data_IF_464708093152
#
_entry.id   IF_464708093152
#
_cell.length_a   1.000
_cell.length_b   1.000
_cell.length_c   1.000
_cell.angle_alpha   90.00
_cell.angle_beta   90.00
_cell.angle_gamma   90.00
#
_symmetry.space_group_name_H-M   'P 1'
#
loop_
_entity.id
_entity.type
_entity.pdbx_description
1 polymer ?
#
# COMPACT_ATOMS: atom_id res chain seq x y z
N UNK A 1 -22.56 -16.53 0.86
CA UNK A 1 -22.62 -15.62 0.16
C UNK A 1 -23.00 -15.68 -1.34
N UNK A 2 -24.12 -14.83 -1.39
CA UNK A 2 -24.81 -15.09 -2.52
C UNK A 2 -23.70 -14.33 -3.86
N UNK A 3 -23.77 -14.56 -5.12
CA UNK A 3 -23.60 -13.68 -5.98
C UNK A 3 -23.88 -12.29 -6.60
N UNK A 4 -25.19 -12.15 -5.94
CA UNK A 4 -25.88 -10.62 -5.55
C UNK A 4 -25.12 -10.21 -4.88
N UNK A 5 -24.85 -10.60 -3.78
CA UNK A 5 -23.88 -10.02 -2.38
C UNK A 5 -22.65 -9.45 -2.70
N UNK A 6 -21.99 -10.47 -3.37
CA UNK A 6 -20.97 -9.92 -4.21
C UNK A 6 -20.52 -8.59 -5.02
N UNK A 7 -21.79 -8.50 -6.02
CA UNK A 7 -21.76 -7.65 -7.11
C UNK A 7 -22.58 -6.84 -6.31
N UNK A 8 -23.11 -6.20 -5.06
CA UNK A 8 -23.04 -5.46 -4.52
C UNK A 8 -22.25 -4.58 -3.31
N UNK A 9 -21.15 -5.58 -3.35
CA UNK A 9 -19.94 -5.09 -2.65
C UNK A 9 -18.76 -4.65 -3.57
N UNK A 10 -18.79 -4.74 -4.76
CA UNK A 10 -17.93 -4.55 -6.04
C UNK A 10 -18.59 -2.87 -6.23
N UNK A 11 -19.89 -2.80 -6.01
CA UNK A 11 -20.85 -1.74 -6.38
C UNK A 11 -20.27 -0.53 -5.41
N UNK A 12 -20.20 -0.98 -4.34
CA UNK A 12 -20.04 0.06 -3.08
C UNK A 12 -18.32 0.30 -3.17
N UNK A 13 -17.19 -0.08 -3.70
CA UNK A 13 -15.99 0.36 -4.05
C UNK A 13 -15.13 -0.44 -3.04
N UNK A 14 -15.61 -1.73 -2.13
CA UNK A 14 -14.85 -2.04 -1.45
C UNK A 14 -14.19 -3.58 -2.27
N UNK A 15 -13.00 -3.19 -2.00
CA UNK A 15 -12.09 -3.87 -2.56
C UNK A 15 -11.86 -5.70 -1.70
N UNK A 16 -12.05 -6.56 -2.74
CA UNK A 16 -12.17 -7.84 -1.65
C UNK A 16 -10.25 -7.97 -1.37
N UNK A 17 -9.59 -9.07 -0.52
CA UNK A 17 -8.36 -9.39 -0.35
C UNK A 17 -7.64 -9.18 -1.82
N UNK A 18 -7.96 -10.33 -2.79
CA UNK A 18 -7.02 -10.27 -3.84
C UNK A 18 -7.39 -9.57 -4.84
N UNK A 19 -8.42 -8.26 -4.96
CA UNK A 19 -8.43 -7.37 -5.46
C UNK A 19 -7.61 -6.31 -5.06
N UNK A 20 -7.28 -6.13 -3.52
CA UNK A 20 -6.73 -5.16 -3.16
C UNK A 20 -5.19 -5.21 -3.71
N UNK A 21 -4.80 -6.85 -3.17
CA UNK A 21 -3.36 -7.04 -3.53
C UNK A 21 -2.78 -6.96 -4.65
N UNK A 22 -4.01 -7.70 -6.11
CA UNK A 22 -3.51 -6.92 -7.19
C UNK A 22 -3.24 -5.46 -7.93
N UNK A 23 -4.09 -4.09 -6.38
CA UNK A 23 -3.74 -2.81 -6.90
C UNK A 23 -2.74 -3.04 -6.09
N UNK A 24 -2.41 -3.39 -5.09
CA UNK A 24 -0.91 -3.32 -4.46
C UNK A 24 0.47 -3.77 -5.65
N UNK A 25 0.08 -4.71 -5.94
CA UNK A 25 1.32 -5.39 -6.80
C UNK A 25 1.82 -4.46 -8.23
N UNK A 26 0.15 -3.65 -8.40
CA UNK A 26 0.90 -2.43 -9.09
C UNK A 26 1.70 -1.31 -9.39
N UNK A 27 1.35 -1.12 -8.05
CA UNK A 27 2.58 0.00 -6.96
C UNK A 27 4.18 -0.58 -6.76
N UNK A 28 4.25 -1.90 -6.79
CA UNK A 28 5.51 -2.87 -7.11
C UNK A 28 5.94 -3.08 -8.04
N UNK A 29 5.24 -3.36 -9.14
CA UNK A 29 5.82 -3.46 -10.86
C UNK A 29 6.25 -1.77 -11.23
N UNK A 30 5.46 -0.75 -10.85
CA UNK A 30 6.13 0.42 -11.04
C UNK A 30 7.68 0.58 -10.51
N UNK A 31 7.58 0.26 -8.92
CA UNK A 31 8.73 0.35 -8.13
C UNK A 31 9.86 -0.18 -8.84
N UNK A 32 9.97 -1.59 -9.26
CA UNK A 32 10.51 -2.75 -9.75
C UNK A 32 11.15 -1.70 -11.18
N UNK A 33 10.56 -1.08 -12.06
CA UNK A 33 10.58 -0.81 -13.07
C UNK A 33 11.28 0.49 -13.01
N UNK A 34 11.26 1.25 -12.13
CA UNK A 34 12.27 2.51 -11.70
C UNK A 34 13.20 2.42 -10.96
N UNK A 35 13.78 1.03 -10.37
CA UNK A 35 14.58 0.31 -10.02
C UNK A 35 15.76 -0.16 -11.13
N UNK A 36 15.57 0.33 -12.03
CA UNK A 36 16.19 -0.33 -13.66
C UNK A 36 17.01 1.11 -13.32
N UNK A 37 16.62 2.36 -12.70
CA UNK A 37 17.35 3.24 -13.37
C UNK A 37 17.77 4.61 -12.03
N UNK A 38 17.03 4.24 -10.75
CA UNK A 38 16.99 4.59 -9.72
C UNK A 38 17.57 3.45 -8.63
N UNK A 39 18.67 4.25 -7.75
CA UNK A 39 18.90 3.06 -6.40
C UNK A 39 17.95 3.12 -5.62
N UNK A 40 18.00 1.61 -5.21
CA UNK A 40 16.70 1.75 -4.66
C UNK A 40 16.23 1.85 -2.88
N UNK A 41 17.17 2.55 -2.52
CA UNK A 41 17.79 3.09 -1.14
C UNK A 41 16.85 5.34 -1.52
N UNK A 42 17.32 5.23 -2.81
CA UNK A 42 16.34 6.64 -2.89
C UNK A 42 15.11 6.14 -3.31
N UNK A 43 14.74 5.56 -4.33
CA UNK A 43 13.51 4.75 -4.46
C UNK A 43 12.75 4.33 -3.34
N UNK A 44 13.03 3.72 -2.40
CA UNK A 44 11.97 2.93 -1.21
C UNK A 44 12.07 4.69 -0.67
N UNK A 45 12.60 5.81 -0.32
CA UNK A 45 12.20 6.72 0.38
C UNK A 45 11.55 7.79 -0.43
N UNK A 46 11.54 7.85 -1.71
CA UNK A 46 10.05 8.50 -2.95
C UNK A 46 8.76 7.46 -2.45
N UNK A 47 9.07 6.79 -2.56
CA UNK A 47 7.85 5.49 -2.26
C UNK A 47 7.00 5.94 -0.65
N UNK A 48 7.76 6.13 0.53
CA UNK A 48 7.48 6.89 1.31
C UNK A 48 6.99 8.34 1.43
N UNK A 49 7.42 9.27 0.55
CA UNK A 49 6.93 10.21 0.63
C UNK A 49 5.82 10.43 -0.04
N UNK A 50 5.82 9.64 -1.67
CA UNK A 50 4.69 9.67 -2.44
C UNK A 50 3.69 8.90 -1.65
N UNK A 51 3.70 8.47 -0.96
CA UNK A 51 2.65 7.17 -0.08
C UNK A 51 1.74 8.32 1.11
N UNK A 52 2.83 9.34 1.76
CA UNK A 52 2.67 10.05 2.58
C UNK A 52 1.17 11.21 1.75
N UNK A 53 2.06 11.89 0.47
CA UNK A 53 1.25 12.57 -0.20
C UNK A 53 0.04 12.18 -0.18
N UNK A 54 -0.11 10.85 -0.75
CA UNK A 54 -1.61 10.11 -1.04
C UNK A 54 -2.50 10.28 0.45
N UNK A 55 -2.15 9.50 1.20
CA UNK A 55 -2.52 9.44 2.45
C UNK A 55 -3.25 11.09 3.16
N UNK A 56 -2.38 12.40 2.95
CA UNK A 56 -2.74 13.60 3.40
C UNK A 56 -3.39 13.55 2.29
N UNK A 57 -3.82 13.74 0.94
CA UNK A 57 -4.89 13.63 0.03
C UNK A 57 -6.46 13.31 0.51
N UNK A 58 -6.08 11.93 1.18
CA UNK A 58 -7.57 10.98 1.73
C UNK A 58 -8.07 11.92 2.96
N UNK A 59 -7.07 12.00 3.53
CA UNK A 59 -7.31 12.39 4.95
C UNK A 59 -8.20 13.99 4.96
N UNK A 60 -7.47 14.73 4.03
CA UNK A 60 -7.65 15.83 3.92
C UNK A 60 -9.33 16.16 2.65
N UNK A 61 -9.53 15.36 1.89
CA UNK A 61 -10.17 15.59 0.80
C UNK A 61 -11.43 14.34 0.35
N UNK A 62 -10.94 13.60 1.06
CA UNK A 62 -11.88 12.33 1.09
C UNK A 62 -12.98 11.74 2.45
N UNK A 63 -11.67 11.53 3.25
CA UNK A 63 -12.67 11.45 4.60
C UNK A 63 -12.70 12.82 5.56
N UNK A 64 -12.31 14.04 5.33
CA UNK A 64 -12.13 15.48 5.83
C UNK A 64 -11.93 15.41 7.39
N UNK A 65 -10.91 14.52 7.64
CA UNK A 65 -10.78 14.07 8.77
C UNK A 65 -10.70 15.32 9.75
N UNK A 66 -11.83 15.41 10.51
CA UNK A 66 -11.54 16.45 11.93
C UNK A 66 -9.82 17.30 12.61
N UNK A 67 -9.65 15.84 13.33
CA UNK A 67 -8.42 15.56 13.92
C UNK A 67 -7.30 14.88 13.04
N UNK A 68 -6.30 15.70 12.40
CA UNK A 68 -5.44 15.08 11.62
C UNK A 68 -4.15 14.06 12.01
N UNK A 69 -3.96 14.74 13.96
CA UNK A 69 -2.98 14.20 14.34
C UNK A 69 -3.24 12.35 14.98
N UNK A 70 -4.88 12.20 15.27
CA UNK A 70 -5.00 10.98 15.22
C UNK A 70 -5.14 9.77 13.97
N UNK A 71 -5.35 10.47 12.95
CA UNK A 71 -4.81 9.95 11.56
C UNK A 71 -3.73 9.45 11.17
N UNK A 72 -2.77 10.40 11.78
CA UNK A 72 -1.12 10.19 11.42
C UNK A 72 -0.58 9.38 12.46
N UNK A 73 -1.02 9.24 14.10
CA UNK A 73 -0.77 7.92 14.45
C UNK A 73 -1.22 6.86 14.31
N UNK A 74 -2.64 7.00 13.46
CA UNK A 74 -3.09 5.31 12.72
C UNK A 74 -2.17 4.97 11.86
N UNK A 75 -1.99 5.93 10.80
CA UNK A 75 -1.05 5.44 9.61
C UNK A 75 0.07 4.94 10.01
N UNK A 76 0.60 5.56 10.94
CA UNK A 76 2.02 5.06 11.54
C UNK A 76 1.80 3.95 12.10
N UNK A 77 1.09 3.51 13.00
CA UNK A 77 0.73 2.48 13.88
C UNK A 77 0.59 1.22 12.29
N UNK A 78 -0.46 1.40 11.53
CA UNK A 78 -0.46 0.35 10.71
C UNK A 78 1.37 0.23 9.58
N UNK A 79 1.78 1.32 9.27
CA UNK A 79 2.69 0.90 8.46
C UNK A 79 4.08 0.25 9.81
N UNK A 80 3.63 0.42 10.73
CA UNK A 80 4.61 0.04 11.40
C UNK A 80 4.65 -1.68 11.91
N UNK A 81 3.28 -2.08 11.82
CA UNK A 81 2.46 -3.48 11.93
C UNK A 81 3.15 -4.25 10.96
N UNK A 82 2.41 -3.62 9.30
CA UNK A 82 2.82 -4.13 7.91
C UNK A 82 4.46 -4.58 7.78
N UNK A 83 5.24 -3.31 8.09
CA UNK A 83 6.67 -3.55 7.64
C UNK A 83 7.01 -4.85 8.77
N UNK A 84 6.68 -4.42 9.76
CA UNK A 84 6.76 -6.15 10.97
C UNK A 84 6.55 -6.97 10.19
N UNK A 85 5.76 -7.21 9.75
CA UNK A 85 4.69 -8.18 8.96
C UNK A 85 6.05 -8.67 7.76
N UNK A 86 6.42 -7.82 7.01
CA UNK A 86 6.70 -8.08 5.67
C UNK A 86 8.31 -8.67 6.01
N UNK A 87 8.64 -8.05 7.25
CA UNK A 87 10.41 -8.09 7.72
C UNK A 87 10.55 -9.68 8.29
N UNK A 88 9.24 -10.34 9.22
CA UNK A 88 9.23 -11.64 9.31
C UNK A 88 8.99 -12.43 8.07
N UNK A 89 8.30 -12.01 7.12
CA UNK A 89 8.81 -12.88 6.02
C UNK A 89 9.71 -13.33 5.24
N UNK A 90 10.18 -14.53 5.67
CA UNK A 90 11.42 -15.17 4.67
C UNK A 90 11.72 -15.44 3.16
N UNK A 91 10.54 -14.90 2.72
CA UNK A 91 10.53 -14.72 1.09
C UNK A 91 10.89 -13.78 0.63
N UNK A 92 11.23 -12.48 1.51
CA UNK A 92 11.50 -11.43 1.07
C UNK A 92 13.46 -11.51 0.95
N UNK A 93 13.50 -12.81 1.45
CA UNK A 93 14.84 -13.18 2.42
C UNK A 93 15.90 -13.29 0.36
N UNK A 94 15.41 -13.75 -0.71
CA UNK A 94 15.56 -14.27 -1.91
C UNK A 94 15.41 -12.62 -2.63
N UNK A 95 17.06 -12.49 -3.19
CA UNK A 95 16.80 -11.53 -3.93
C UNK A 95 16.13 -12.03 -5.73
N UNK A 96 15.24 -11.13 -5.52
CA UNK A 96 14.85 -11.37 -7.35
C UNK A 96 15.63 -11.58 -8.55
N UNK A 97 16.93 -12.53 -8.47
CA UNK A 97 17.72 -12.67 -9.68
C UNK A 97 17.88 -13.67 -9.41
N UNK A 98 17.77 -14.65 -9.51
CA UNK A 98 18.97 -16.05 -10.04
C UNK A 98 17.87 -17.06 -11.11
N UNK A 99 17.25 -16.67 -12.12
CA UNK A 99 17.32 -17.65 -13.34
C UNK A 99 17.48 -16.53 -14.31
#
# INVERSE_FOLDING_TARGET
>A
MNRTERRAARKEGELDTKAFLDVANKFIDLANRQNQAVNATDLHMAFVYASTRYSAYVAKAILEVDNHEDFVQHMVKQYTEMLRQHLADDGLSTPANRS
#
